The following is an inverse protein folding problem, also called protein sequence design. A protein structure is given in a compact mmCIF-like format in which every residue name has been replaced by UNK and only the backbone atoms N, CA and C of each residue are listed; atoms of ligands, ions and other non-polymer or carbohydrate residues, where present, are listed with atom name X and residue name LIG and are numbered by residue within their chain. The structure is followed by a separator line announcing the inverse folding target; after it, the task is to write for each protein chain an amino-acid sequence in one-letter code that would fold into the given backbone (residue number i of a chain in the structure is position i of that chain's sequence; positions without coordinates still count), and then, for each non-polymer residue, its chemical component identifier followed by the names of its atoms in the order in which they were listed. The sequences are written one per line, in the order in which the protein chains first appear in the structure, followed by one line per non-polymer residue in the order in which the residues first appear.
data_IF_167932630861
#
_entry.id   IF_167932630861
#
_cell.length_a   1.000
_cell.length_b   1.000
_cell.length_c   1.000
_cell.angle_alpha   90.00
_cell.angle_beta   90.00
_cell.angle_gamma   90.00
#
_symmetry.space_group_name_H-M   'P 1'
#
loop_
_entity.id
_entity.type
_entity.pdbx_description
1 polymer ?
#
# COMPACT_ATOMS: atom_id res chain seq x y z
N UNK A 1 25.25 24.89 -64.19
CA UNK A 1 25.43 25.42 -63.09
C UNK A 1 24.66 24.84 -62.48
N UNK A 2 24.64 23.47 -61.62
CA UNK A 2 24.15 22.66 -60.59
C UNK A 2 24.51 23.42 -59.55
N UNK A 3 23.09 23.22 -58.86
CA UNK A 3 22.98 23.69 -57.54
C UNK A 3 22.96 22.58 -56.57
N UNK A 4 23.54 21.49 -55.57
CA UNK A 4 23.37 20.23 -54.86
C UNK A 4 22.72 21.12 -54.13
N UNK A 5 21.60 20.60 -53.48
CA UNK A 5 21.02 21.12 -52.45
C UNK A 5 21.36 19.92 -51.60
N UNK A 6 21.85 20.40 -50.57
CA UNK A 6 22.05 19.52 -49.26
C UNK A 6 20.68 19.22 -48.61
N UNK A 7 20.40 17.67 -48.37
CA UNK A 7 19.49 17.35 -47.61
C UNK A 7 20.36 16.93 -46.13
N UNK A 8 20.09 18.27 -45.01
CA UNK A 8 20.48 17.66 -44.15
C UNK A 8 19.58 16.21 -43.75
N UNK A 9 19.91 15.16 -42.93
CA UNK A 9 19.24 14.19 -42.78
C UNK A 9 18.21 14.62 -41.85
N UNK A 10 17.21 13.97 -41.40
CA UNK A 10 16.51 13.91 -40.06
C UNK A 10 16.91 13.86 -39.03
N UNK A 11 17.15 14.95 -37.66
CA UNK A 11 17.72 14.30 -36.70
C UNK A 11 16.86 13.25 -35.54
N UNK A 12 17.54 12.24 -35.91
CA UNK A 12 16.43 11.04 -34.78
C UNK A 12 16.45 11.78 -33.46
N UNK A 13 15.93 12.85 -32.65
CA UNK A 13 15.64 12.59 -31.47
C UNK A 13 15.69 11.26 -30.56
N UNK A 14 16.58 11.22 -30.11
CA UNK A 14 16.93 10.24 -29.14
C UNK A 14 15.71 10.12 -28.01
N UNK A 15 14.98 9.03 -27.93
CA UNK A 15 13.83 9.29 -27.03
C UNK A 15 14.31 9.38 -25.80
N UNK A 16 13.92 10.12 -25.12
CA UNK A 16 14.65 10.49 -23.59
C UNK A 16 14.15 9.18 -22.81
N UNK A 17 15.37 9.19 -22.14
CA UNK A 17 14.86 7.99 -20.80
C UNK A 17 13.85 7.68 -20.19
N UNK A 18 12.88 7.44 -19.80
CA UNK A 18 11.71 7.47 -19.17
C UNK A 18 11.59 6.31 -18.20
N UNK A 19 11.35 6.60 -16.90
CA UNK A 19 10.91 6.11 -15.87
C UNK A 19 9.69 5.55 -15.40
N UNK A 20 9.11 4.42 -14.90
CA UNK A 20 8.08 4.39 -14.06
C UNK A 20 7.63 3.46 -13.09
N UNK A 21 6.77 3.54 -12.13
CA UNK A 21 6.50 2.47 -12.08
C UNK A 21 6.21 2.46 -9.89
N UNK A 22 6.40 2.08 -9.47
CA UNK A 22 6.29 2.68 -7.28
C UNK A 22 6.45 1.26 -6.75
N UNK A 23 6.28 0.79 -5.35
CA UNK A 23 5.73 0.23 -4.70
C UNK A 23 4.81 -0.83 -4.92
N UNK A 24 4.81 -1.94 -4.57
CA UNK A 24 4.28 -3.35 -5.34
C UNK A 24 2.79 -2.88 -4.54
N UNK A 25 2.86 -2.34 -3.09
CA UNK A 25 1.66 -2.34 -2.47
C UNK A 25 1.53 0.04 -1.59
N UNK A 26 0.66 -0.16 -1.48
CA UNK A 26 0.22 1.27 -1.16
C UNK A 26 0.85 1.71 0.46
N UNK A 27 0.99 0.48 1.44
CA UNK A 27 1.41 0.29 2.86
C UNK A 27 1.69 -0.96 2.88
N UNK A 28 3.03 -0.92 4.05
CA UNK A 28 3.67 -2.01 4.23
C UNK A 28 4.10 -2.23 6.27
N UNK A 29 3.99 -3.11 7.02
CA UNK A 29 4.17 -3.19 8.34
C UNK A 29 5.51 -3.20 8.30
N UNK A 30 6.03 -2.74 9.61
CA UNK A 30 7.28 -2.39 9.66
C UNK A 30 8.06 -3.73 9.99
N UNK A 31 9.53 -4.22 9.66
CA UNK A 31 9.73 -5.79 9.48
C UNK A 31 9.18 -6.11 8.39
N UNK A 32 8.60 -5.93 7.24
CA UNK A 32 7.97 -6.93 6.11
C UNK A 32 9.12 -6.03 5.12
N UNK A 33 9.02 -6.84 4.16
CA UNK A 33 9.35 -6.67 2.67
C UNK A 33 8.83 -5.60 1.61
N UNK A 34 9.21 -4.28 1.24
CA UNK A 34 8.41 -3.61 0.47
C UNK A 34 9.29 -3.86 -0.91
N UNK A 35 8.32 -4.50 -1.60
CA UNK A 35 8.50 -4.51 -3.41
C UNK A 35 8.61 -3.34 -4.20
N UNK A 36 9.47 -2.92 -4.64
CA UNK A 36 9.86 -1.71 -5.59
C UNK A 36 9.62 -2.22 -6.98
N UNK A 37 9.10 -1.80 -8.20
CA UNK A 37 9.39 -1.70 -9.16
C UNK A 37 9.22 -0.48 -10.28
N UNK A 38 10.62 -0.70 -11.25
CA UNK A 38 10.66 0.53 -11.73
C UNK A 38 10.39 -0.35 -13.66
N UNK A 39 10.05 0.57 -14.68
CA UNK A 39 10.34 0.53 -16.13
C UNK A 39 10.56 1.36 -16.63
N UNK A 40 11.95 1.06 -17.45
CA UNK A 40 12.35 1.90 -18.29
C UNK A 40 12.26 1.82 -19.75
N UNK A 41 11.94 3.02 -20.17
CA UNK A 41 12.07 3.29 -21.71
C UNK A 41 13.02 4.04 -22.22
N UNK A 42 13.19 3.98 -23.52
CA UNK A 42 13.46 4.89 -24.16
C UNK A 42 15.40 4.30 -24.08
N UNK A 43 15.55 3.04 -23.94
CA UNK A 43 17.08 2.41 -23.13
C UNK A 43 17.85 2.62 -24.68
N UNK A 44 18.51 3.20 -24.77
CA UNK A 44 19.74 3.20 -25.66
C UNK A 44 21.23 2.15 -25.40
N UNK A 45 21.39 1.17 -26.51
CA UNK A 45 22.55 0.19 -26.21
C UNK A 45 22.00 -1.18 -25.36
N UNK A 46 22.48 -2.17 -24.79
CA UNK A 46 22.78 -3.76 -24.76
C UNK A 46 22.14 -3.27 -23.20
N UNK A 47 21.37 -4.30 -22.93
CA UNK A 47 20.47 -4.21 -21.41
C UNK A 47 21.13 -3.82 -20.28
N UNK A 48 22.72 -4.10 -20.14
CA UNK A 48 23.33 -4.08 -19.17
C UNK A 48 24.30 -2.43 -19.31
N UNK A 49 23.54 -1.96 -19.77
CA UNK A 49 24.35 -0.40 -20.03
C UNK A 49 23.57 0.44 -18.29
N UNK A 50 22.96 0.04 -18.00
CA UNK A 50 22.37 1.00 -17.01
C UNK A 50 22.20 0.10 -15.26
N UNK A 51 22.50 0.65 -14.91
CA UNK A 51 22.03 0.14 -12.95
C UNK A 51 21.18 1.49 -12.80
N UNK A 52 20.05 0.59 -12.28
CA UNK A 52 19.32 1.74 -11.63
C UNK A 52 18.74 1.28 -10.02
N UNK A 53 18.71 2.43 -9.12
CA UNK A 53 18.06 2.38 -7.72
C UNK A 53 16.91 2.54 -7.62
N UNK A 54 16.38 2.53 -6.20
CA UNK A 54 15.14 3.09 -6.30
C UNK A 54 16.03 3.51 -4.15
N UNK A 55 15.77 4.92 -4.21
CA UNK A 55 15.92 6.04 -2.92
C UNK A 55 14.95 5.55 -2.40
N UNK A 56 14.47 5.56 -0.87
CA UNK A 56 13.52 5.38 0.03
C UNK A 56 14.08 6.28 0.96
N UNK A 57 12.77 7.11 1.15
CA UNK A 57 13.09 8.53 2.07
C UNK A 57 12.12 8.28 3.13
N UNK A 58 12.46 8.14 4.61
CA UNK A 58 11.00 8.76 5.48
C UNK A 58 10.55 10.29 5.15
N UNK A 59 9.51 10.22 4.65
CA UNK A 59 9.02 11.94 4.16
C UNK A 59 8.88 13.11 5.26
N UNK A 60 10.15 14.42 4.84
CA UNK A 60 10.11 14.95 5.50
C UNK A 60 12.00 14.76 6.71
N UNK A 61 12.32 13.99 6.19
CA UNK A 61 13.73 13.88 6.71
C UNK A 61 14.79 13.87 5.74
N UNK A 62 15.98 13.76 6.19
CA UNK A 62 16.83 13.50 4.73
C UNK A 62 18.28 12.50 4.34
N UNK A 63 17.17 11.41 5.24
CA UNK A 63 17.88 10.10 5.23
C UNK A 63 17.36 9.41 4.39
N UNK A 64 18.56 8.97 3.57
CA UNK A 64 18.03 7.90 2.09
C UNK A 64 18.63 6.78 2.62
N UNK A 65 17.95 5.62 2.52
CA UNK A 65 18.12 4.38 1.71
C UNK A 65 18.12 3.98 0.12
N UNK A 66 19.33 3.58 -0.17
CA UNK A 66 19.53 2.96 -1.72
C UNK A 66 19.48 2.09 -2.14
N UNK A 67 18.75 1.26 -2.80
CA UNK A 67 18.53 -0.27 -2.85
C UNK A 67 18.76 -0.11 -4.36
N UNK A 68 19.88 -1.17 -4.99
CA UNK A 68 19.98 -1.51 -6.64
C UNK A 68 19.02 -2.56 -6.94
N UNK A 69 18.46 -1.91 -7.85
CA UNK A 69 17.10 -3.08 -8.45
C UNK A 69 17.69 -3.91 -9.62
N UNK A 70 17.13 -5.01 -9.60
CA UNK A 70 17.58 -5.97 -10.26
C UNK A 70 16.40 -6.22 -11.48
N UNK A 71 17.30 -5.94 -12.99
CA UNK A 71 16.34 -6.59 -14.17
C UNK A 71 15.87 -7.92 -14.21
N UNK A 72 14.37 -6.99 -14.13
CA UNK A 72 13.83 -9.39 -14.84
C UNK A 72 13.58 -8.83 -16.15
N UNK A 73 13.40 -10.28 -16.53
CA UNK A 73 13.30 -10.81 -17.72
C UNK A 73 12.64 -9.30 -18.90
N UNK A 74 13.52 -9.16 -19.60
CA UNK A 74 12.38 -8.29 -20.26
C UNK A 74 11.04 -8.97 -21.01
N UNK A 75 9.92 -8.05 -21.22
CA UNK A 75 8.86 -8.37 -21.69
C UNK A 75 8.57 -8.20 -23.72
N UNK A 76 9.07 -7.10 -23.69
CA UNK A 76 9.51 -6.43 -24.76
C UNK A 76 10.98 -5.41 -25.45
N UNK A 77 11.14 -5.83 -26.62
CA UNK A 77 12.05 -4.82 -26.91
C UNK A 77 12.34 -3.36 -26.59
N UNK A 78 12.99 -2.67 -26.32
CA UNK A 78 13.38 -1.51 -25.05
C UNK A 78 12.69 -0.86 -24.39
N UNK A 79 11.45 -1.85 -23.36
CA UNK A 79 11.33 -2.05 -22.57
C UNK A 79 11.75 -2.69 -20.72
N UNK A 80 12.81 -2.11 -20.21
CA UNK A 80 13.18 -2.70 -19.57
C UNK A 80 12.60 -2.70 -18.28
N UNK A 81 12.39 -3.81 -17.08
CA UNK A 81 11.61 -4.12 -16.15
C UNK A 81 12.62 -3.91 -14.77
N UNK A 82 12.87 -3.57 -13.88
CA UNK A 82 13.54 -3.66 -12.37
C UNK A 82 12.40 -4.12 -11.64
N UNK A 83 13.18 -4.60 -10.56
CA UNK A 83 12.50 -4.76 -8.95
C UNK A 83 13.47 -4.97 -8.19
N UNK A 84 13.25 -4.23 -6.69
CA UNK A 84 13.88 -4.41 -5.67
C UNK A 84 12.77 -4.87 -4.45
N UNK A 85 13.81 -5.83 -3.46
CA UNK A 85 12.94 -6.15 -2.43
C UNK A 85 13.84 -5.25 -1.47
N UNK A 86 13.40 -4.02 -0.61
CA UNK A 86 13.13 -3.13 0.50
C UNK A 86 13.05 -4.16 1.95
N UNK A 87 13.96 -4.55 2.67
CA UNK A 87 13.58 -5.14 4.17
C UNK A 87 13.24 -3.83 5.01
N UNK A 88 12.42 -3.75 5.41
CA UNK A 88 11.77 -2.46 6.29
C UNK A 88 12.27 -2.81 7.67
N UNK A 89 13.49 -1.73 7.86
CA UNK A 89 13.65 -1.77 9.80
C UNK A 89 12.69 -2.04 10.36
N UNK A 90 12.51 -2.95 11.73
CA UNK A 90 11.76 -3.20 12.53
C UNK A 90 11.89 -2.18 13.51
N UNK A 91 12.13 -0.74 13.79
CA UNK A 91 12.63 0.32 14.15
C UNK A 91 12.17 1.70 13.43
N UNK A 92 11.64 0.92 12.01
CA UNK A 92 12.14 2.14 11.17
C UNK A 92 10.12 3.17 11.28
N UNK A 93 10.65 4.29 11.18
CA UNK A 93 9.46 5.98 11.85
C UNK A 93 8.21 5.06 11.04
N UNK A 94 6.71 5.58 11.30
CA UNK A 94 5.58 5.08 10.73
C UNK A 94 5.16 6.27 10.12
N UNK A 95 4.65 5.93 8.71
CA UNK A 95 3.73 7.37 7.77
C UNK A 95 4.51 7.14 6.06
N UNK A 96 4.67 8.37 5.56
CA UNK A 96 5.15 8.03 4.16
C UNK A 96 6.33 7.94 3.68
N UNK A 97 6.73 7.21 3.59
CA UNK A 97 7.78 7.11 2.33
C UNK A 97 7.56 7.59 0.93
N UNK A 98 8.35 8.16 0.37
CA UNK A 98 8.76 8.36 -0.83
C UNK A 98 9.72 8.21 -1.85
N UNK A 99 9.79 7.54 -2.97
CA UNK A 99 10.66 6.79 -3.82
C UNK A 99 11.02 7.53 -4.41
N UNK A 100 12.55 8.06 -4.84
CA UNK A 100 13.28 8.25 -6.29
C UNK A 100 13.40 7.30 -6.55
N UNK A 101 13.18 7.15 -8.01
CA UNK A 101 14.13 5.81 -8.70
C UNK A 101 15.07 6.68 -9.50
N UNK A 102 16.59 6.42 -9.53
CA UNK A 102 17.73 7.00 -10.10
C UNK A 102 18.24 5.74 -11.12
N UNK A 103 18.67 6.38 -12.64
CA UNK A 103 19.11 5.46 -12.90
C UNK A 103 20.65 5.92 -13.76
N UNK A 104 21.53 4.85 -13.29
CA UNK A 104 23.01 5.62 -13.67
C UNK A 104 23.86 4.97 -14.80
N UNK A 105 24.43 5.34 -15.94
CA UNK A 105 25.23 4.85 -17.26
C UNK A 105 26.54 4.27 -16.26
N UNK A 106 26.63 2.93 -16.81
CA UNK A 106 27.76 1.92 -15.93
C UNK A 106 29.16 2.37 -16.29
N UNK A 107 29.11 2.83 -17.60
CA UNK A 107 30.25 3.31 -18.56
C UNK A 107 30.87 4.55 -17.97
N UNK A 108 30.00 5.36 -17.61
CA UNK A 108 30.27 6.70 -16.82
C UNK A 108 30.18 7.35 -15.62
N UNK A 109 29.04 6.07 -14.83
CA UNK A 109 29.02 6.77 -13.49
C UNK A 109 27.75 7.91 -13.21
N UNK A 110 27.40 8.45 -14.32
CA UNK A 110 26.69 9.87 -14.05
C UNK A 110 25.16 9.23 -14.38
N UNK A 111 24.34 9.68 -13.38
CA UNK A 111 22.76 9.33 -13.22
C UNK A 111 22.37 10.24 -14.50
N UNK A 112 21.69 9.30 -15.75
CA UNK A 112 21.24 9.95 -16.78
C UNK A 112 19.65 9.91 -16.71
N UNK A 113 18.90 9.36 -15.48
CA UNK A 113 17.87 10.09 -15.72
C UNK A 113 17.22 9.93 -13.90
N UNK A 114 16.36 10.52 -13.61
CA UNK A 114 15.98 10.52 -12.19
C UNK A 114 14.28 10.80 -11.92
N UNK A 115 13.63 10.23 -11.33
CA UNK A 115 12.38 9.96 -11.64
C UNK A 115 11.37 9.70 -10.31
N UNK A 116 10.47 10.50 -9.58
CA UNK A 116 9.61 10.45 -8.62
C UNK A 116 8.60 9.61 -8.76
N UNK A 117 8.81 8.34 -7.73
CA UNK A 117 7.90 7.38 -7.93
C UNK A 117 6.80 7.51 -7.05
N UNK A 118 5.18 6.41 -6.98
CA UNK A 118 4.08 6.97 -6.18
C UNK A 118 4.73 6.48 -4.35
N UNK A 119 4.82 7.39 -3.66
CA UNK A 119 4.74 6.93 -1.94
C UNK A 119 3.96 5.85 -1.60
N UNK A 120 4.55 5.20 -0.74
CA UNK A 120 3.97 4.50 0.11
C UNK A 120 3.71 4.51 1.62
N UNK A 121 2.98 3.87 2.50
CA UNK A 121 2.44 4.06 3.87
C UNK A 121 3.69 2.83 4.35
N UNK A 122 4.25 3.30 5.87
CA UNK A 122 4.69 2.32 6.46
C UNK A 122 3.88 2.68 7.97
N UNK A 123 3.34 1.21 8.35
CA UNK A 123 2.97 1.02 9.55
C UNK A 123 2.78 0.21 10.60
N UNK A 124 2.50 0.54 11.98
CA UNK A 124 2.54 -0.57 12.66
C UNK A 124 1.21 -1.15 13.09
N UNK A 125 1.24 -2.47 12.64
CA UNK A 125 -0.50 -3.16 12.70
C UNK A 125 0.39 -4.64 13.46
N UNK A 126 -0.33 -4.36 14.53
CA UNK A 126 0.42 -5.58 15.55
C UNK A 126 -0.61 -6.61 15.42
N UNK A 127 -1.81 -6.89 14.55
CA UNK A 127 -2.86 -7.72 14.87
C UNK A 127 -3.84 -7.48 13.09
N UNK A 128 -4.16 -8.80 12.86
CA UNK A 128 -4.31 -8.94 11.47
C UNK A 128 -5.24 -9.61 11.40
N UNK A 129 -6.28 -9.15 10.57
CA UNK A 129 -8.14 -9.98 10.34
C UNK A 129 -7.41 -10.66 9.54
N UNK A 130 -7.91 -11.95 9.41
CA UNK A 130 -7.49 -12.84 8.83
C UNK A 130 -8.77 -13.32 7.73
N UNK A 131 -9.84 -13.54 8.80
CA UNK A 131 -11.67 -13.86 8.12
C UNK A 131 -11.88 -12.91 8.68
N UNK A 132 -13.42 -13.14 8.61
CA UNK A 132 -14.43 -12.42 8.64
C UNK A 132 -15.98 -12.60 7.75
N UNK A 133 -16.73 -13.77 8.51
CA UNK A 133 -18.04 -13.86 8.18
C UNK A 133 -18.84 -13.91 8.88
N UNK A 134 -19.98 -13.65 7.81
CA UNK A 134 -21.25 -13.42 8.23
C UNK A 134 -22.33 -14.11 8.24
N UNK A 135 -23.34 -14.55 9.19
CA UNK A 135 -24.28 -15.75 9.04
C UNK A 135 -25.14 -15.64 7.74
N UNK A 136 -25.26 -14.31 7.06
CA UNK A 136 -26.03 -14.09 5.68
C UNK A 136 -25.21 -13.28 5.04
N UNK A 137 -25.96 -12.72 4.04
CA UNK A 137 -25.64 -12.06 2.62
C UNK A 137 -26.05 -10.80 2.84
N UNK A 138 -27.59 -10.78 3.52
CA UNK A 138 -28.68 -9.94 3.57
C UNK A 138 -29.76 -9.76 4.64
N UNK A 139 -29.92 -8.40 4.70
CA UNK A 139 -30.23 -8.09 6.34
C UNK A 139 -31.43 -7.55 5.96
N UNK A 140 -32.80 -7.64 6.65
CA UNK A 140 -33.91 -6.41 6.86
C UNK A 140 -33.37 -5.72 7.82
N UNK A 141 -33.89 -4.26 7.52
CA UNK A 141 -33.83 -3.62 8.77
C UNK A 141 -34.25 -4.06 10.20
N UNK A 142 -33.34 -3.59 10.84
CA UNK A 142 -33.57 -4.03 12.66
C UNK A 142 -33.37 -5.92 12.15
N UNK A 143 -32.97 -6.72 11.93
CA UNK A 143 -31.86 -8.37 11.91
C UNK A 143 -30.88 -7.66 12.36
N UNK A 144 -30.96 -8.92 13.07
CA UNK A 144 -29.49 -9.28 13.85
C UNK A 144 -28.21 -9.68 12.90
N UNK A 145 -27.31 -8.74 12.79
CA UNK A 145 -26.18 -9.55 11.98
C UNK A 145 -25.13 -9.95 13.03
N UNK A 146 -25.15 -11.46 12.86
CA UNK A 146 -23.99 -12.21 12.93
C UNK A 146 -22.60 -12.47 12.64
N UNK A 147 -21.61 -12.37 13.22
CA UNK A 147 -20.56 -12.74 12.50
C UNK A 147 -19.72 -13.20 13.56
N UNK A 148 -18.44 -13.90 12.47
CA UNK A 148 -17.10 -14.76 12.99
C UNK A 148 -16.29 -14.06 12.65
N UNK A 149 -15.03 -13.83 13.46
CA UNK A 149 -13.75 -13.20 12.95
C UNK A 149 -12.69 -14.25 13.21
N UNK A 150 -11.95 -14.31 12.63
CA UNK A 150 -10.17 -15.11 13.00
C UNK A 150 -9.49 -13.77 12.99
N UNK A 151 -8.47 -13.32 14.13
CA UNK A 151 -7.73 -12.96 14.52
C UNK A 151 -5.95 -13.64 14.38
N UNK A 152 -5.20 -12.99 14.04
CA UNK A 152 -3.90 -13.52 14.23
C UNK A 152 -2.91 -12.04 14.62
N UNK A 153 -2.12 -12.65 15.94
CA UNK A 153 -1.31 -11.59 16.15
C UNK A 153 0.45 -11.77 15.60
N UNK A 154 0.70 -10.60 15.39
CA UNK A 154 1.88 -10.54 14.22
C UNK A 154 3.13 -10.33 15.08
N UNK A 155 2.96 -10.57 16.48
CA UNK A 155 3.85 -9.82 17.18
C UNK A 155 4.03 -11.50 17.84
N UNK A 156 6.09 -11.21 18.10
CA UNK A 156 6.72 -12.35 19.33
C UNK A 156 5.93 -12.57 20.43
N UNK A 157 4.89 -11.83 20.80
CA UNK A 157 4.37 -12.05 22.70
C UNK A 157 2.90 -12.14 22.27
N UNK A 158 2.35 -12.75 23.61
CA UNK A 158 1.22 -12.82 23.88
C UNK A 158 0.40 -10.90 24.23
N UNK A 159 -0.87 -10.55 23.24
CA UNK A 159 -1.35 -9.34 23.35
C UNK A 159 -2.55 -9.97 23.99
N UNK A 160 -2.87 -8.99 25.29
CA UNK A 160 -3.95 -9.08 26.23
C UNK A 160 -4.47 -8.40 26.34
N UNK A 161 -5.91 -8.27 26.94
CA UNK A 161 -6.30 -7.03 27.51
C UNK A 161 -6.98 -6.51 26.17
N UNK A 162 -7.14 -7.47 24.90
CA UNK A 162 -7.29 -6.55 23.15
C UNK A 162 -9.54 -6.48 23.65
N UNK A 163 -10.22 -5.63 22.76
CA UNK A 163 -11.24 -5.46 22.67
C UNK A 163 -11.32 -5.57 21.16
N UNK A 164 -12.56 -6.06 20.87
CA UNK A 164 -13.05 -6.23 19.51
C UNK A 164 -14.56 -5.82 19.45
N UNK A 165 -14.54 -4.74 18.35
CA UNK A 165 -15.62 -4.05 18.47
C UNK A 165 -16.45 -4.40 16.99
N UNK A 166 -17.65 -4.01 16.85
CA UNK A 166 -18.49 -3.99 15.42
C UNK A 166 -19.19 -2.32 15.56
N UNK A 167 -18.67 -1.70 14.07
CA UNK A 167 -19.39 -0.71 13.85
C UNK A 167 -20.36 -0.65 12.57
N UNK A 168 -21.35 -0.05 13.07
CA UNK A 168 -22.34 0.21 12.09
C UNK A 168 -21.97 1.19 11.03
N UNK A 169 -21.74 2.54 11.76
CA UNK A 169 -21.06 3.96 11.32
C UNK A 169 -21.14 3.84 10.10
N UNK A 170 -20.71 2.97 9.13
CA UNK A 170 -20.15 3.62 7.57
C UNK A 170 -21.41 3.01 6.65
N UNK A 171 -22.72 2.70 7.17
CA UNK A 171 -24.08 2.14 6.23
C UNK A 171 -24.81 2.56 6.77
N UNK A 172 -24.78 3.93 6.08
CA UNK A 172 -25.95 5.18 6.35
C UNK A 172 -27.35 4.77 5.63
N UNK A 173 -27.64 3.67 5.21
CA UNK A 173 -28.69 3.07 4.19
C UNK A 173 -29.42 2.11 4.82
N UNK A 174 -28.60 1.23 6.15
CA UNK A 174 -29.19 0.05 6.95
C UNK A 174 -30.09 1.26 8.04
N UNK A 175 -29.71 1.98 8.62
CA UNK A 175 -29.71 2.77 9.49
C UNK A 175 -31.91 3.76 9.26
N UNK A 176 -32.15 2.57 9.40
CA UNK A 176 -34.26 3.37 9.37
C UNK A 176 -34.43 4.49 10.82
N UNK A 177 -33.09 5.59 10.50
CA UNK A 177 -33.43 6.43 11.79
C UNK A 177 -34.10 7.25 11.10
N UNK A 178 -35.05 7.30 10.54
CA UNK A 178 -36.22 8.37 10.36
C UNK A 178 -36.33 8.94 12.09
N UNK A 179 -35.35 9.69 12.82
CA UNK A 179 -35.76 10.27 14.47
C UNK A 179 -36.47 11.36 13.54
N UNK A 180 -37.90 11.59 13.95
CA UNK A 180 -38.46 12.87 14.47
C UNK A 180 -37.84 13.61 14.78
N UNK A 181 -38.15 14.65 13.88
CA UNK A 181 -36.92 16.06 14.67
C UNK A 181 -38.13 16.59 15.42
N UNK A 182 -38.03 16.49 16.83
CA UNK A 182 -38.52 17.03 17.60
C UNK A 182 -37.72 18.80 17.28
N UNK A 183 -38.59 19.27 17.95
CA UNK A 183 -38.90 20.91 17.72
C UNK A 183 -37.74 21.59 18.20
N UNK A 184 -37.50 20.97 19.62
CA UNK A 184 -36.17 21.32 20.07
C UNK A 184 -34.85 21.26 19.30
N UNK A 185 -34.52 21.41 18.13
CA UNK A 185 -33.14 20.80 17.35
C UNK A 185 -32.09 20.67 17.57
N UNK A 186 -32.22 19.56 18.69
CA UNK A 186 -31.42 18.35 18.96
C UNK A 186 -31.71 16.97 18.38
N UNK A 187 -31.16 16.51 17.46
CA UNK A 187 -30.68 15.49 16.62
C UNK A 187 -30.23 14.44 17.48
N UNK A 188 -31.33 13.26 17.47
CA UNK A 188 -30.80 12.73 18.29
C UNK A 188 -29.55 11.11 17.92
N UNK A 189 -28.87 10.90 19.01
CA UNK A 189 -27.88 10.48 18.46
C UNK A 189 -28.44 9.27 17.93
N UNK A 190 -28.05 8.21 17.17
CA UNK A 190 -28.74 7.10 16.21
C UNK A 190 -28.28 6.08 16.91
N UNK A 191 -28.58 5.13 17.71
CA UNK A 191 -28.18 3.94 18.84
C UNK A 191 -27.84 3.41 18.18
N UNK A 192 -28.50 2.89 16.26
CA UNK A 192 -27.73 1.90 15.45
C UNK A 192 -26.59 2.32 14.75
N UNK A 193 -26.16 3.50 14.96
CA UNK A 193 -24.96 3.70 14.55
C UNK A 193 -23.07 3.64 15.92
N UNK A 194 -23.74 3.00 17.18
CA UNK A 194 -23.27 2.85 18.09
C UNK A 194 -21.76 1.39 17.80
N UNK A 195 -21.26 1.87 18.43
CA UNK A 195 -19.84 0.58 18.38
C UNK A 195 -20.44 -0.36 18.96
N UNK A 196 -20.53 -1.94 18.71
CA UNK A 196 -20.95 -3.07 19.74
C UNK A 196 -20.03 -3.89 20.03
N UNK A 197 -19.86 -3.79 21.11
CA UNK A 197 -18.41 -4.91 21.64
C UNK A 197 -19.02 -6.34 21.56
N UNK A 198 -17.92 -7.12 20.77
CA UNK A 198 -18.19 -8.36 20.38
C UNK A 198 -17.36 -9.12 21.57
N UNK A 199 -15.93 -8.78 21.91
CA UNK A 199 -15.21 -9.48 22.73
C UNK A 199 -14.49 -8.42 23.38
N UNK A 200 -14.12 -8.73 24.92
CA UNK A 200 -13.41 -7.88 25.96
C UNK A 200 -12.52 -9.10 26.37
N UNK A 201 -11.47 -8.01 27.25
CA UNK A 201 -10.27 -9.12 27.27
C UNK A 201 -9.94 -10.27 26.95
N UNK A 202 -9.49 -10.09 25.19
CA UNK A 202 -9.43 -11.16 24.35
C UNK A 202 -7.68 -10.98 24.75
N UNK A 203 -7.12 -12.37 25.12
CA UNK A 203 -5.72 -12.79 24.34
C UNK A 203 -5.60 -13.53 23.24
N UNK A 204 -4.42 -13.02 22.61
CA UNK A 204 -4.34 -13.40 21.24
C UNK A 204 -2.72 -14.01 21.19
N UNK A 205 -2.61 -15.39 21.61
CA UNK A 205 -0.82 -15.71 21.42
C UNK A 205 -0.17 -15.47 20.58
N UNK A 206 1.27 -15.18 20.89
CA UNK A 206 2.37 -14.51 20.18
C UNK A 206 2.19 -15.65 18.62
N UNK A 207 2.30 -15.03 17.53
CA UNK A 207 2.25 -15.33 16.15
C UNK A 207 0.84 -16.33 15.67
N UNK A 208 -0.21 -16.43 17.08
CA UNK A 208 -1.40 -17.27 16.94
C UNK A 208 -2.57 -16.62 16.09
N UNK A 209 -3.49 -17.10 16.06
CA UNK A 209 -4.97 -16.88 15.92
C UNK A 209 -5.81 -17.73 16.96
N UNK A 210 -6.71 -16.80 16.81
CA UNK A 210 -7.86 -16.71 17.67
C UNK A 210 -8.55 -16.05 16.95
N UNK A 211 -10.11 -17.33 16.74
CA UNK A 211 -11.18 -17.37 16.47
C UNK A 211 -12.31 -16.87 17.44
N UNK A 212 -13.16 -15.82 17.03
CA UNK A 212 -14.23 -15.85 17.85
C UNK A 212 -15.67 -16.14 16.87
N UNK A 213 -16.16 -17.18 17.69
CA UNK A 213 -16.98 -17.72 16.83
C UNK A 213 -18.15 -17.20 16.51
N UNK A 214 -19.07 -17.14 15.97
CA UNK A 214 -20.50 -16.49 14.99
C UNK A 214 -21.55 -15.73 16.83
N UNK A 215 -20.74 -14.69 16.49
CA UNK A 215 -22.00 -13.97 17.53
C UNK A 215 -22.74 -12.54 16.96
N UNK A 216 -23.41 -12.47 17.81
CA UNK A 216 -24.41 -11.08 17.61
C UNK A 216 -23.62 -10.06 17.63
N UNK A 217 -23.55 -9.50 16.32
CA UNK A 217 -22.41 -7.90 16.04
C UNK A 217 -23.08 -6.76 15.87
N UNK A 218 -24.53 -6.83 15.47
CA UNK A 218 -25.41 -5.19 15.44
C UNK A 218 -26.43 -5.79 15.23
N UNK A 219 -27.80 -4.92 14.89
CA UNK A 219 -28.99 -4.92 14.90
C UNK A 219 -29.03 -4.19 13.46
#
# INVERSE_FOLDING_TARGET
MLLASCLAPPELCAQALSVGGGAGDSGYNVGSTATIRASLKGVEGGANRYAVFADIQYAGTTAVTSVQMDQQTASAPGDLRYEAAWPIPSDAPTGLYTVVVHVEDRSTHQTVATEKLRSFAVYRKPVRIVRTDLDKTFYSPGEAVQCEVVLQNLTDHEMTGLRIEFSNANYPWISTFSGEANLSGKQPENPALALKVLRENLALPAHGETTLPMMPAGM
#
